data_IF_202330598982
#
_entry.id   IF_202330598982
#
_cell.length_a   1.000
_cell.length_b   1.000
_cell.length_c   1.000
_cell.angle_alpha   90.00
_cell.angle_beta   90.00
_cell.angle_gamma   90.00
#
_symmetry.space_group_name_H-M   'P 1'
#
loop_
_entity.id
_entity.type
_entity.pdbx_description
1 polymer ?
#
# COMPACT_ATOMS: atom_id res chain seq x y z
N UNK A 1 -27.13 23.57 -3.66
CA UNK A 1 -26.94 24.82 -4.35
C UNK A 1 -26.99 24.66 -5.59
N UNK A 2 -27.09 26.31 -5.84
CA UNK A 2 -27.14 26.39 -7.44
C UNK A 2 -25.58 25.71 -8.09
N UNK A 3 -24.58 26.06 -7.64
CA UNK A 3 -23.61 25.25 -8.27
C UNK A 3 -22.73 24.68 -7.20
N UNK A 4 -22.31 23.86 -6.95
CA UNK A 4 -21.33 22.68 -5.67
C UNK A 4 -20.77 21.77 -6.77
N UNK A 5 -19.28 21.77 -6.44
CA UNK A 5 -18.39 20.77 -6.31
C UNK A 5 -18.09 19.91 -5.34
N UNK A 6 -18.47 18.58 -5.88
CA UNK A 6 -18.88 17.26 -4.95
C UNK A 6 -17.95 15.99 -5.36
N UNK A 7 -16.98 16.17 -3.73
CA UNK A 7 -16.02 15.40 -3.41
C UNK A 7 -16.22 14.03 -2.77
N UNK A 8 -16.13 13.04 -3.06
CA UNK A 8 -16.33 11.58 -2.18
C UNK A 8 -14.81 11.29 -2.21
N UNK A 9 -13.86 11.27 -0.92
CA UNK A 9 -13.17 11.09 -0.58
C UNK A 9 -13.19 9.95 0.39
N UNK A 10 -12.89 8.96 0.27
CA UNK A 10 -12.65 7.28 0.78
C UNK A 10 -11.77 7.15 1.50
N UNK A 11 -11.03 8.18 2.30
CA UNK A 11 -9.32 7.48 2.56
C UNK A 11 -9.29 6.27 3.48
N UNK A 12 -9.81 6.02 4.29
CA UNK A 12 -9.59 5.52 5.62
C UNK A 12 -10.63 3.92 5.12
N UNK A 13 -9.91 3.85 4.29
CA UNK A 13 -10.96 2.63 3.47
C UNK A 13 -10.24 1.52 3.75
N UNK A 14 -10.37 0.45 3.51
CA UNK A 14 -9.67 -0.89 3.08
C UNK A 14 -9.14 -0.83 1.57
N UNK A 15 -7.73 -0.64 0.64
CA UNK A 15 -7.74 -0.93 -0.19
C UNK A 15 -7.34 -2.35 -0.79
N UNK A 16 -7.10 -3.04 -0.49
CA UNK A 16 -7.06 -4.46 -0.54
C UNK A 16 -8.16 -5.20 -1.52
N UNK A 17 -9.47 -4.14 -0.93
CA UNK A 17 -10.50 -4.68 -1.56
C UNK A 17 -11.26 -3.69 -2.19
N UNK A 18 -12.40 -4.27 -2.93
CA UNK A 18 -12.76 -3.12 -3.57
C UNK A 18 -14.43 -2.20 -2.84
N UNK A 19 -14.85 -1.59 -3.21
CA UNK A 19 -16.00 -0.66 -2.21
C UNK A 19 -17.54 -1.92 -1.96
N UNK A 20 -17.11 -2.12 -2.92
CA UNK A 20 -18.47 -3.62 -3.21
C UNK A 20 -17.87 -4.91 -2.74
N UNK A 21 -16.77 -5.70 -2.47
CA UNK A 21 -16.29 -6.23 -1.65
C UNK A 21 -17.12 -6.82 -0.27
N UNK A 22 -17.87 -7.81 -0.45
CA UNK A 22 -18.68 -8.14 0.30
C UNK A 22 -18.61 -8.88 1.61
N UNK A 23 -16.80 -9.14 1.76
CA UNK A 23 -16.61 -9.41 2.97
C UNK A 23 -15.55 -8.43 3.68
N UNK A 24 -15.34 -7.36 3.14
CA UNK A 24 -14.89 -6.00 3.61
C UNK A 24 -15.70 -5.13 4.64
N UNK A 25 -16.15 -5.73 6.11
CA UNK A 25 -16.82 -4.54 6.84
C UNK A 25 -16.64 -3.23 7.01
N UNK A 26 -15.41 -2.58 7.08
CA UNK A 26 -14.90 -1.13 6.54
C UNK A 26 -15.47 -0.51 5.12
N UNK A 27 -15.22 -1.24 4.25
CA UNK A 27 -15.53 -0.56 2.91
C UNK A 27 -17.20 -0.88 2.27
N UNK A 28 -18.05 -1.77 3.86
CA UNK A 28 -19.37 -1.65 3.01
C UNK A 28 -20.05 -0.64 3.98
N UNK A 29 -19.41 0.57 4.55
CA UNK A 29 -19.69 1.46 5.57
C UNK A 29 -19.07 2.85 4.44
N UNK A 30 -18.46 2.72 3.60
CA UNK A 30 -17.80 3.63 2.71
C UNK A 30 -18.86 3.24 1.81
N UNK A 31 -19.35 2.24 0.71
CA UNK A 31 -20.02 2.12 0.23
C UNK A 31 -21.87 3.02 0.68
N UNK A 32 -22.26 2.82 2.00
CA UNK A 32 -23.20 3.15 2.29
C UNK A 32 -23.31 4.80 2.66
N UNK A 33 -22.05 4.99 2.79
CA UNK A 33 -21.67 6.62 2.65
C UNK A 33 -22.05 7.18 1.28
N UNK A 34 -21.49 6.61 0.32
CA UNK A 34 -21.84 6.90 -1.12
C UNK A 34 -23.05 6.84 -1.44
N UNK A 35 -23.88 5.51 -1.06
CA UNK A 35 -25.13 5.53 -1.46
C UNK A 35 -26.05 7.02 -1.10
N UNK A 36 -25.74 7.31 0.45
CA UNK A 36 -26.46 8.40 0.89
C UNK A 36 -26.30 9.64 0.24
N UNK A 37 -24.76 9.54 0.45
CA UNK A 37 -24.19 10.93 -0.58
C UNK A 37 -24.90 11.19 -2.10
N UNK A 38 -25.27 10.04 -2.72
CA UNK A 38 -25.55 9.97 -4.07
C UNK A 38 -26.90 10.50 -4.02
N UNK A 39 -27.97 9.90 -2.98
CA UNK A 39 -29.37 10.18 -3.16
C UNK A 39 -29.67 11.75 -2.49
N UNK A 40 -28.80 12.03 -2.04
CA UNK A 40 -28.67 13.44 -1.48
C UNK A 40 -28.17 14.90 -2.48
N UNK A 41 -27.31 14.01 -3.07
CA UNK A 41 -26.85 15.07 -4.15
C UNK A 41 -27.31 14.86 -5.90
N UNK A 42 -28.24 13.34 -5.93
CA UNK A 42 -28.46 13.22 -7.41
C UNK A 42 -29.38 14.58 -8.12
N UNK A 43 -29.21 15.28 -8.00
CA UNK A 43 -29.87 16.25 -8.69
C UNK A 43 -28.23 17.48 -9.07
N UNK A 44 -27.06 17.58 -8.62
CA UNK A 44 -26.09 17.80 -8.75
C UNK A 44 -25.35 17.03 -10.03
N UNK A 45 -24.11 17.44 -10.64
CA UNK A 45 -23.94 16.93 -12.08
C UNK A 45 -22.06 17.03 -11.74
N UNK A 46 -21.84 17.78 -10.90
CA UNK A 46 -20.39 18.05 -11.05
C UNK A 46 -19.67 17.11 -9.68
N UNK A 47 -19.99 15.47 -9.81
CA UNK A 47 -19.96 14.87 -8.30
C UNK A 47 -18.25 14.18 -9.10
N UNK A 48 -17.16 13.97 -8.18
CA UNK A 48 -15.86 13.51 -8.43
C UNK A 48 -15.50 12.36 -7.29
N UNK A 49 -14.44 11.70 -7.84
CA UNK A 49 -14.24 11.10 -6.56
C UNK A 49 -12.91 11.61 -6.26
N UNK A 50 -12.23 11.36 -5.19
CA UNK A 50 -10.78 12.02 -4.82
C UNK A 50 -10.33 10.73 -4.20
N UNK A 51 -9.52 10.13 -5.17
CA UNK A 51 -8.82 8.86 -4.66
C UNK A 51 -7.51 8.99 -4.26
N UNK A 52 -6.62 7.69 -2.97
CA UNK A 52 -5.50 7.54 -2.62
C UNK A 52 -4.58 6.98 -3.57
N UNK A 53 -5.15 6.17 -4.30
CA UNK A 53 -4.09 5.02 -5.35
C UNK A 53 -2.98 5.49 -5.57
N UNK A 54 -3.03 6.93 -5.77
CA UNK A 54 -1.54 6.81 -5.42
C UNK A 54 -0.83 8.30 -4.95
N UNK A 55 -1.16 7.94 -3.26
CA UNK A 55 -0.80 8.16 -2.37
C UNK A 55 0.39 7.73 -1.84
N UNK A 56 1.82 8.29 -2.06
CA UNK A 56 2.98 7.63 -1.29
C UNK A 56 3.12 8.56 -0.19
N UNK A 57 2.10 8.63 0.47
CA UNK A 57 2.87 9.51 2.29
C UNK A 57 1.31 8.06 2.89
N UNK A 58 0.15 7.92 2.17
CA UNK A 58 -0.65 7.39 2.62
C UNK A 58 -0.03 5.66 2.84
N UNK A 59 0.81 5.49 1.91
CA UNK A 59 1.59 4.00 1.66
C UNK A 59 3.03 3.92 2.33
N UNK A 60 3.36 4.31 3.16
CA UNK A 60 4.23 4.88 3.45
C UNK A 60 5.36 4.54 2.65
N UNK A 61 5.37 5.22 1.38
CA UNK A 61 6.37 5.25 0.11
C UNK A 61 5.68 3.72 -1.05
N UNK A 62 5.43 2.64 -0.36
CA UNK A 62 4.72 1.42 -1.51
C UNK A 62 3.64 1.59 -2.18
N UNK A 63 3.97 1.03 -3.31
CA UNK A 63 2.92 1.50 -4.66
C UNK A 63 2.01 0.62 -4.64
N UNK A 64 1.07 0.18 -3.91
CA UNK A 64 0.10 -0.74 -4.60
C UNK A 64 -0.50 -1.11 -5.63
N UNK A 65 -0.40 -2.44 -6.29
CA UNK A 65 -0.84 -1.92 -7.72
C UNK A 65 -2.19 -2.85 -7.89
N UNK A 66 -3.44 -2.63 -7.68
CA UNK A 66 -4.69 -2.84 -7.63
C UNK A 66 -5.65 -2.64 -8.71
N UNK A 67 -5.24 -3.09 -10.02
CA UNK A 67 -6.01 -2.84 -10.94
C UNK A 67 -7.41 -3.04 -11.14
N UNK A 68 -8.12 -4.59 -10.85
CA UNK A 68 -9.08 -5.11 -10.71
C UNK A 68 -9.78 -4.03 -9.29
N UNK A 69 -9.40 -4.14 -8.38
CA UNK A 69 -10.14 -3.08 -7.30
C UNK A 69 -10.46 -1.65 -7.50
N UNK A 70 -9.51 -1.25 -8.58
CA UNK A 70 -9.84 0.36 -8.82
C UNK A 70 -11.10 -0.01 -10.00
N UNK A 71 -11.05 -0.40 -11.09
CA UNK A 71 -11.75 -1.16 -11.92
C UNK A 71 -13.25 -1.41 -11.09
N UNK A 72 -13.32 -1.98 -10.20
CA UNK A 72 -14.16 -2.32 -9.31
C UNK A 72 -14.90 -0.95 -8.72
N UNK A 73 -14.13 -0.03 -8.46
CA UNK A 73 -14.59 0.82 -7.62
C UNK A 73 -15.02 2.05 -8.96
N UNK A 74 -13.96 2.27 -9.83
CA UNK A 74 -14.99 3.15 -11.00
C UNK A 74 -16.24 2.73 -10.94
N UNK A 75 -16.06 1.42 -11.61
CA UNK A 75 -17.89 0.92 -11.60
C UNK A 75 -18.81 1.11 -10.26
N UNK A 76 -18.24 0.68 -9.48
CA UNK A 76 -19.31 1.67 -8.21
C UNK A 76 -19.85 3.19 -8.44
N UNK A 77 -18.66 3.77 -8.35
CA UNK A 77 -18.65 5.22 -8.35
C UNK A 77 -19.65 5.54 -9.96
N UNK A 78 -19.32 5.10 -10.70
CA UNK A 78 -20.26 5.30 -12.30
C UNK A 78 -21.78 4.68 -11.92
N UNK A 79 -21.99 4.13 -10.93
CA UNK A 79 -23.34 3.20 -10.48
C UNK A 79 -23.89 4.38 -9.53
N UNK A 80 -23.69 4.93 -8.89
CA UNK A 80 -23.84 6.09 -7.99
C UNK A 80 -23.51 7.55 -8.76
N UNK A 81 -23.49 7.95 -10.22
CA UNK A 81 -23.45 8.85 -10.91
C UNK A 81 -22.05 9.66 -10.22
N UNK A 82 -21.01 9.47 -10.35
CA UNK A 82 -19.69 9.78 -10.69
C UNK A 82 -19.04 9.61 -11.82
N UNK A 83 -19.09 10.11 -12.69
CA UNK A 83 -18.17 9.77 -13.73
C UNK A 83 -16.42 10.38 -13.90
N UNK A 84 -15.89 11.33 -13.03
CA UNK A 84 -15.20 12.11 -12.82
C UNK A 84 -14.28 11.78 -11.43
N UNK A 85 -12.73 11.16 -11.71
CA UNK A 85 -12.35 10.58 -10.86
C UNK A 85 -10.66 11.51 -10.82
N UNK A 86 -10.10 12.26 -9.67
CA UNK A 86 -9.65 12.93 -9.22
C UNK A 86 -8.53 12.35 -8.28
N UNK A 87 -7.04 12.09 -8.56
CA UNK A 87 -6.56 10.86 -7.84
C UNK A 87 -5.17 11.79 -7.03
N UNK A 88 -5.61 11.88 -5.51
CA UNK A 88 -3.94 12.14 -5.14
C UNK A 88 -2.81 11.86 -5.18
N UNK A 89 -1.71 12.62 -6.02
CA UNK A 89 -0.67 11.72 -5.70
C UNK A 89 0.63 12.74 -4.90
N UNK A 90 0.85 12.05 -4.21
CA UNK A 90 2.33 12.77 -3.47
C UNK A 90 3.81 11.99 -3.71
N UNK A 91 4.19 13.01 -3.54
CA UNK A 91 6.04 12.56 -4.40
C UNK A 91 6.03 13.55 -5.14
N UNK A 92 7.50 13.41 -5.26
CA UNK A 92 8.00 13.70 -7.03
C UNK A 92 7.56 14.16 -7.82
N UNK A 93 7.41 14.63 -9.10
CA UNK A 93 6.84 14.36 -10.35
C UNK A 93 8.24 14.24 -11.04
N UNK A 94 8.99 13.95 -10.60
CA UNK A 94 10.47 13.37 -11.24
C UNK A 94 10.82 11.70 -10.62
N UNK A 95 10.21 11.63 -9.89
CA UNK A 95 10.28 10.06 -9.10
C UNK A 95 9.82 8.80 -10.37
N UNK A 96 10.37 7.54 -10.53
CA UNK A 96 10.13 7.40 -11.91
C UNK A 96 8.80 6.73 -12.27
N UNK A 97 8.62 6.78 -13.47
CA UNK A 97 7.32 6.51 -13.95
C UNK A 97 6.47 5.66 -13.73
N UNK A 98 6.57 5.11 -12.41
CA UNK A 98 6.05 3.34 -11.91
C UNK A 98 4.62 3.65 -11.38
N UNK A 99 4.73 5.08 -10.59
CA UNK A 99 2.79 5.36 -10.28
C UNK A 99 2.06 5.02 -11.19
N UNK A 100 2.35 5.47 -12.05
CA UNK A 100 1.87 5.83 -13.93
C UNK A 100 0.92 4.33 -13.44
N UNK A 101 1.26 3.57 -12.88
CA UNK A 101 0.39 1.97 -13.59
C UNK A 101 -0.72 2.16 -13.06
N UNK A 102 -1.19 2.63 -12.16
CA UNK A 102 -2.05 2.73 -11.10
C UNK A 102 -3.27 4.19 -12.33
N UNK A 103 -2.82 4.93 -12.35
CA UNK A 103 -2.92 5.99 -13.38
C UNK A 103 -3.78 5.82 -14.30
N UNK A 104 -2.72 4.73 -15.24
CA UNK A 104 -3.01 4.13 -16.36
C UNK A 104 -3.90 3.48 -16.63
N UNK A 105 -4.53 2.40 -15.53
CA UNK A 105 -5.44 1.54 -15.09
C UNK A 105 -6.79 2.96 -15.07
N UNK A 106 -6.90 3.70 -14.25
CA UNK A 106 -7.86 4.40 -14.30
C UNK A 106 -8.03 5.50 -15.42
N UNK A 107 -7.38 5.89 -16.46
CA UNK A 107 -7.15 5.99 -17.74
C UNK A 107 -7.62 5.32 -18.49
N UNK A 108 -7.44 4.38 -18.49
CA UNK A 108 -7.91 2.78 -19.51
C UNK A 108 -9.44 2.88 -19.20
N UNK A 109 -10.05 2.38 -18.16
CA UNK A 109 -11.07 2.12 -17.02
C UNK A 109 -11.57 2.84 -17.47
N UNK A 110 -11.40 4.57 -17.90
CA UNK A 110 -12.63 5.63 -18.58
C UNK A 110 -12.74 5.20 -19.66
N UNK A 111 -12.02 4.82 -20.24
CA UNK A 111 -12.27 4.42 -22.24
C UNK A 111 -12.81 2.98 -22.11
N UNK A 112 -12.47 2.50 -21.33
CA UNK A 112 -13.13 0.79 -21.63
C UNK A 112 -13.74 0.02 -20.06
N UNK A 113 -15.30 0.13 -20.32
CA UNK A 113 -15.97 -0.10 -19.12
C UNK A 113 -15.90 -1.74 -19.02
N UNK A 114 -15.22 -2.32 -19.88
CA UNK A 114 -15.31 -3.64 -19.52
C UNK A 114 -13.80 -4.21 -19.35
N UNK A 115 -13.04 -3.60 -18.95
CA UNK A 115 -11.85 -3.94 -18.50
C UNK A 115 -11.41 -4.46 -17.58
N UNK A 116 -11.08 -5.58 -17.27
CA UNK A 116 -10.45 -6.44 -16.43
C UNK A 116 -9.11 -5.98 -15.94
N UNK A 117 -8.63 -6.36 -14.77
CA UNK A 117 -7.02 -6.12 -14.28
C UNK A 117 -6.23 -7.25 -14.95
N UNK A 118 -6.57 -8.67 -15.39
CA UNK A 118 -5.78 -9.50 -16.36
C UNK A 118 -5.58 -8.86 -17.55
N UNK A 119 -6.72 -8.56 -18.18
CA UNK A 119 -6.48 -7.82 -19.94
C UNK A 119 -5.54 -6.47 -19.72
N UNK A 120 -5.78 -5.87 -18.23
CA UNK A 120 -5.25 -4.42 -18.57
C UNK A 120 -3.32 -5.11 -18.42
N UNK A 121 -3.26 -5.75 -17.08
CA UNK A 121 -2.15 -6.68 -17.23
C UNK A 121 -1.27 -6.96 -18.54
N UNK A 122 -2.10 -7.75 -19.26
CA UNK A 122 -1.76 -8.46 -20.48
C UNK A 122 -1.60 -7.37 -21.56
N UNK A 123 -2.11 -6.50 -21.12
CA UNK A 123 -2.17 -5.64 -22.67
C UNK A 123 -0.75 -4.74 -22.00
N UNK A 124 -0.48 -4.16 -20.90
CA UNK A 124 0.47 -3.56 -20.33
C UNK A 124 2.06 -4.58 -20.53
N UNK A 125 1.79 -5.65 -20.35
CA UNK A 125 2.93 -6.48 -20.63
C UNK A 125 3.59 -6.26 -22.20
N UNK A 126 2.64 -6.67 -23.11
CA UNK A 126 2.73 -6.65 -24.29
C UNK A 126 3.48 -5.55 -25.01
N UNK A 127 2.78 -4.11 -24.13
CA UNK A 127 3.46 -3.02 -24.48
C UNK A 127 4.83 -2.64 -23.71
N UNK A 128 5.36 -3.25 -22.94
CA UNK A 128 6.78 -3.05 -22.22
C UNK A 128 7.46 -3.97 -23.48
N UNK A 129 7.18 -5.09 -23.82
CA UNK A 129 8.30 -6.74 -23.86
C UNK A 129 7.34 -6.92 -24.95
N UNK A 130 6.88 -6.58 -26.28
CA UNK A 130 5.70 -7.46 -27.00
C UNK A 130 5.99 -8.70 -28.01
N UNK A 131 7.52 -9.10 -28.14
CA UNK A 131 8.21 -10.62 -28.19
C UNK A 131 7.87 -11.48 -26.88
N UNK A 132 8.11 -11.26 -26.03
CA UNK A 132 8.27 -12.01 -24.73
C UNK A 132 7.40 -11.50 -23.76
N UNK A 133 6.23 -11.06 -23.39
CA UNK A 133 5.82 -10.62 -22.40
C UNK A 133 5.77 -11.20 -21.02
N UNK A 134 5.15 -12.64 -21.29
CA UNK A 134 5.49 -13.80 -20.00
C UNK A 134 5.97 -13.42 -18.89
N UNK A 135 7.31 -12.60 -18.69
CA UNK A 135 7.78 -12.10 -17.47
C UNK A 135 7.41 -11.23 -16.73
N UNK A 136 6.55 -10.14 -17.62
CA UNK A 136 6.17 -8.96 -16.78
C UNK A 136 4.66 -9.35 -17.07
N UNK A 137 3.93 -10.18 -17.29
CA UNK A 137 2.48 -10.48 -17.06
C UNK A 137 2.80 -11.15 -15.68
N UNK A 138 3.50 -12.58 -15.25
CA UNK A 138 4.37 -13.17 -13.88
C UNK A 138 4.12 -11.92 -13.17
N UNK A 139 5.11 -11.35 -13.34
CA UNK A 139 5.92 -9.99 -12.24
C UNK A 139 4.87 -9.34 -11.86
N UNK A 140 3.59 -8.34 -12.81
CA UNK A 140 2.51 -7.71 -12.45
C UNK A 140 1.42 -8.42 -11.95
N UNK A 141 1.17 -9.96 -11.59
CA UNK A 141 -0.12 -10.62 -11.32
C UNK A 141 0.61 -11.25 -9.84
N UNK A 142 1.82 -11.32 -9.90
CA UNK A 142 2.09 -11.58 -8.46
C UNK A 142 2.26 -10.44 -7.66
N UNK A 143 2.69 -8.99 -8.10
CA UNK A 143 2.61 -8.29 -6.90
C UNK A 143 0.66 -7.74 -7.10
N UNK A 144 -0.08 -8.40 -8.38
CA UNK A 144 -1.42 -7.59 -7.82
C UNK A 144 -1.52 -8.63 -6.23
N UNK A 145 -1.11 -9.38 -6.15
CA UNK A 145 -1.70 -10.63 -5.34
C UNK A 145 -0.94 -10.06 -3.87
N UNK A 146 0.32 -9.66 -4.01
CA UNK A 146 1.12 -9.63 -2.53
C UNK A 146 0.63 -8.05 -1.90
N UNK A 147 -0.02 -6.72 -3.58
CA UNK A 147 -0.74 -5.84 -3.03
C UNK A 147 -1.88 -5.90 -2.66
N UNK A 148 -3.01 -7.15 -2.91
CA UNK A 148 -4.13 -6.88 -2.35
C UNK A 148 -3.95 -7.55 -0.74
N UNK A 149 -3.31 -8.54 -1.11
CA UNK A 149 -3.38 -9.15 0.49
C UNK A 149 -2.63 -7.96 1.85
N UNK A 150 -1.50 -7.36 1.47
CA UNK A 150 -1.07 -6.65 2.31
C UNK A 150 -1.73 -5.41 2.85
N UNK A 151 -2.84 -5.03 1.73
CA UNK A 151 -3.67 -4.24 1.90
C UNK A 151 -5.02 -4.49 2.85
N UNK A 152 -5.38 -5.33 2.76
CA UNK A 152 -6.36 -5.94 3.04
C UNK A 152 -6.63 -5.33 4.69
N UNK A 153 -7.62 -4.90 4.49
CA UNK A 153 -7.91 -4.98 6.36
C UNK A 153 -9.43 -5.07 6.54
N UNK A 154 -10.08 -6.13 7.06
CA UNK A 154 -11.41 -7.15 7.22
C UNK A 154 -12.16 -6.55 8.88
N UNK A 155 -11.03 -6.13 9.52
CA UNK A 155 -11.55 -6.05 10.85
C UNK A 155 -12.21 -4.37 11.24
N UNK A 156 -13.14 -4.29 11.69
CA UNK A 156 -13.71 -3.17 12.01
C UNK A 156 -13.35 -2.41 13.00
N UNK A 157 -12.78 -3.31 14.19
CA UNK A 157 -12.04 -2.88 15.44
C UNK A 157 -11.21 -2.33 15.31
N UNK A 158 -10.36 -1.99 14.02
CA UNK A 158 -9.05 -1.37 13.97
C UNK A 158 -9.82 -0.10 13.12
N UNK A 159 -10.57 0.65 13.43
CA UNK A 159 -11.19 1.77 13.63
C UNK A 159 -10.74 2.56 12.34
N UNK A 160 -9.28 2.57 12.03
CA UNK A 160 -8.86 3.59 10.88
C UNK A 160 -7.90 2.77 10.26
N UNK A 161 -8.24 2.93 8.63
CA UNK A 161 -7.23 2.33 8.11
C UNK A 161 -6.19 3.78 7.50
N UNK A 162 -5.37 4.23 8.29
CA UNK A 162 -4.32 4.80 7.52
C UNK A 162 -2.62 3.87 7.14
N UNK A 163 -2.70 3.42 6.07
CA UNK A 163 -1.45 2.49 6.32
C UNK A 163 0.05 3.15 6.79
N UNK A 164 -0.16 4.64 6.51
CA UNK A 164 1.01 5.17 7.78
C UNK A 164 1.19 4.80 8.79
N UNK A 165 -0.09 4.28 9.67
CA UNK A 165 0.37 4.78 10.69
C UNK A 165 -0.41 2.87 10.99
N UNK A 166 0.16 2.18 10.86
CA UNK A 166 -0.29 0.86 11.32
C UNK A 166 -0.92 0.71 12.39
N UNK A 167 -1.98 0.50 12.06
CA UNK A 167 -3.22 0.79 13.50
C UNK A 167 -2.63 -0.04 14.53
N UNK A 168 -1.52 0.14 15.22
CA UNK A 168 -1.16 -0.56 16.27
C UNK A 168 -1.54 -1.27 17.44
N UNK A 169 -2.36 -2.37 17.01
CA UNK A 169 -3.24 -3.17 18.20
C UNK A 169 -2.77 -4.10 18.48
N UNK A 170 -3.13 -4.18 19.66
CA UNK A 170 -2.76 -5.69 20.46
C UNK A 170 -4.09 -6.96 20.52
N UNK A 171 -4.83 -6.57 19.37
CA UNK A 171 -6.35 -7.43 18.86
C UNK A 171 -5.64 -8.61 18.36
N UNK A 172 -6.50 -9.87 17.89
CA UNK A 172 -5.32 -11.21 17.75
C UNK A 172 -5.56 -10.86 16.03
N UNK A 173 -6.19 -9.97 14.86
CA UNK A 173 -5.54 -9.45 14.01
C UNK A 173 -4.53 -8.45 13.43
N UNK A 174 -3.67 -8.29 14.97
CA UNK A 174 -2.05 -8.05 14.50
C UNK A 174 -1.01 -8.72 14.69
N UNK A 175 -1.53 -10.22 14.79
CA UNK A 175 -0.77 -11.68 14.66
C UNK A 175 -1.09 -11.85 13.56
N UNK A 176 -2.23 -11.55 12.62
CA UNK A 176 -2.22 -11.83 11.20
C UNK A 176 -1.85 -10.77 10.27
N UNK A 177 -1.65 -10.05 10.76
CA UNK A 177 -1.00 -8.76 10.21
C UNK A 177 0.85 -8.97 10.33
N UNK A 178 1.49 -9.39 11.21
CA UNK A 178 2.57 -9.89 11.11
C UNK A 178 3.00 -10.78 9.98
N UNK A 179 2.14 -12.23 10.04
CA UNK A 179 2.11 -12.86 8.56
C UNK A 179 2.23 -12.70 7.89
N UNK A 180 0.90 -11.86 7.06
CA UNK A 180 0.71 -11.08 5.89
C UNK A 180 1.52 -10.46 5.75
N UNK A 181 2.10 -9.06 6.30
CA UNK A 181 3.42 -8.49 6.11
C UNK A 181 4.92 -9.13 6.17
N UNK A 182 5.18 -10.39 6.48
CA UNK A 182 6.12 -11.11 6.57
C UNK A 182 6.04 -11.95 4.98
N UNK A 183 5.22 -12.76 5.06
CA UNK A 183 4.89 -13.02 3.41
C UNK A 183 4.99 -12.11 2.37
N UNK A 184 4.52 -10.61 2.37
CA UNK A 184 4.45 -10.04 1.74
C UNK A 184 5.83 -10.05 1.14
N UNK A 185 6.85 -9.54 2.63
CA UNK A 185 8.44 -9.09 2.09
C UNK A 185 9.11 -10.41 1.25
N UNK A 186 8.39 -11.44 1.77
CA UNK A 186 9.68 -12.94 1.10
C UNK A 186 8.74 -13.06 -0.37
N UNK A 187 7.77 -12.56 -0.58
CA UNK A 187 7.06 -12.90 -1.96
C UNK A 187 7.31 -11.84 -3.05
N UNK A 188 8.08 -10.40 -2.22
CA UNK A 188 8.82 -9.25 -3.38
C UNK A 188 10.23 -9.60 -3.28
N UNK A 189 10.55 -10.43 -2.69
CA UNK A 189 11.72 -10.57 -2.24
C UNK A 189 12.28 -11.68 -3.77
N UNK A 190 11.55 -12.69 -3.46
CA UNK A 190 11.41 -13.76 -4.63
C UNK A 190 10.61 -13.34 -6.33
N UNK A 191 10.10 -12.10 -6.09
CA UNK A 191 9.70 -11.90 -7.39
C UNK A 191 10.59 -11.07 -7.98
N UNK A 192 11.27 -10.18 -7.26
CA UNK A 192 12.16 -9.14 -7.75
C UNK A 192 13.53 -10.29 -7.85
N UNK A 193 13.47 -11.18 -7.14
CA UNK A 193 14.79 -12.24 -8.27
C UNK A 193 14.32 -12.85 -9.34
N UNK A 194 12.96 -13.17 -9.47
CA UNK A 194 12.85 -13.70 -10.38
C UNK A 194 12.94 -13.30 -11.74
N UNK A 195 12.56 -11.65 -11.90
CA UNK A 195 12.53 -10.38 -12.46
C UNK A 195 13.94 -10.33 -13.26
N UNK A 196 14.64 -10.39 -12.25
CA UNK A 196 16.50 -10.23 -12.34
C UNK A 196 16.66 -11.50 -13.31
N UNK A 197 16.64 -12.65 -12.88
CA UNK A 197 16.64 -14.18 -13.49
C UNK A 197 16.31 -13.60 -15.16
N UNK A 198 15.23 -13.12 -15.39
CA UNK A 198 14.35 -13.20 -16.66
C UNK A 198 14.82 -12.26 -17.35
N UNK A 199 15.54 -11.35 -17.13
CA UNK A 199 16.29 -10.18 -17.98
C UNK A 199 17.34 -10.53 -19.04
N UNK A 200 17.01 -10.71 -20.34
CA UNK A 200 17.42 -11.51 -21.35
C UNK A 200 18.57 -10.42 -21.95
N UNK A 201 20.48 -10.27 -22.62
CA UNK A 201 20.98 -9.94 -23.23
C UNK A 201 20.43 -9.14 -24.42
N UNK A 202 19.16 -9.77 -25.25
CA UNK A 202 19.05 -9.28 -26.32
C UNK A 202 17.13 -8.44 -26.23
N UNK A 203 16.94 -8.11 -24.66
CA UNK A 203 15.97 -6.94 -24.39
C UNK A 203 16.52 -5.29 -25.23
N UNK A 204 15.27 -5.01 -25.27
CA UNK A 204 16.09 -3.77 -25.51
C UNK A 204 16.17 -2.66 -23.96
N UNK A 205 17.29 -1.97 -24.40
CA UNK A 205 18.05 -1.21 -23.40
C UNK A 205 17.13 -0.56 -22.25
N UNK A 206 15.92 0.05 -23.08
CA UNK A 206 14.98 0.57 -21.89
C UNK A 206 14.17 -0.08 -21.26
N UNK A 207 13.92 -1.21 -21.57
CA UNK A 207 13.14 -2.52 -21.33
C UNK A 207 14.18 -2.94 -20.10
N UNK A 208 15.41 -3.41 -20.27
CA UNK A 208 16.14 -3.66 -19.20
C UNK A 208 16.47 -2.44 -18.02
N UNK A 209 16.76 -1.26 -18.20
CA UNK A 209 16.36 -0.33 -17.22
C UNK A 209 15.36 -0.22 -16.49
N UNK A 210 13.67 -0.56 -17.62
CA UNK A 210 13.01 -0.23 -16.59
C UNK A 210 12.36 -1.79 -15.43
N UNK A 211 13.36 -2.82 -16.06
CA UNK A 211 13.03 -3.81 -15.09
C UNK A 211 14.03 -3.86 -14.14
N UNK A 212 15.00 -3.35 -13.83
CA UNK A 212 16.24 -2.66 -12.99
C UNK A 212 15.88 -1.83 -11.88
N UNK A 213 14.28 -0.68 -12.34
CA UNK A 213 14.02 0.04 -11.35
C UNK A 213 12.71 -0.73 -11.13
N UNK A 214 12.22 -1.38 -11.69
CA UNK A 214 11.26 -2.15 -10.76
C UNK A 214 11.69 -3.56 -10.17
N UNK A 215 13.01 -4.09 -10.36
CA UNK A 215 13.43 -4.60 -9.35
C UNK A 215 13.82 -3.85 -8.06
N UNK A 216 14.52 -2.76 -7.92
CA UNK A 216 14.68 -1.47 -6.64
C UNK A 216 13.69 -1.56 -6.21
N UNK A 217 12.28 -1.16 -6.95
CA UNK A 217 11.63 -0.50 -5.95
C UNK A 217 10.73 -2.06 -5.03
N UNK A 218 10.10 -3.12 -6.48
CA UNK A 218 9.86 -4.17 -5.13
C UNK A 218 10.97 -4.61 -4.18
N UNK A 219 11.91 -4.66 -4.45
CA UNK A 219 12.96 -4.71 -3.11
C UNK A 219 12.89 -3.82 -1.68
N UNK A 220 12.56 -2.47 -2.07
CA UNK A 220 11.97 -1.59 -1.25
C UNK A 220 10.97 -1.70 -0.49
N UNK A 221 9.98 -1.91 -1.73
CA UNK A 221 8.54 -2.67 -1.28
C UNK A 221 8.77 -3.87 -0.12
N UNK A 222 9.54 -4.88 -0.45
CA UNK A 222 10.10 -5.71 0.61
C UNK A 222 10.39 -5.40 1.69
N UNK A 223 11.57 -4.46 2.06
CA UNK A 223 11.97 -3.44 3.08
C UNK A 223 11.19 -3.53 3.88
N UNK A 224 10.05 -2.83 3.40
CA UNK A 224 9.24 -1.64 4.46
C UNK A 224 8.30 -2.73 4.62
N UNK A 225 7.52 -3.70 4.25
CA UNK A 225 6.98 -4.17 4.60
C UNK A 225 7.66 -5.68 5.67
N UNK A 226 8.60 -5.53 5.83
CA UNK A 226 9.49 -6.25 6.90
C UNK A 226 9.47 -5.29 8.24
N UNK A 227 9.37 -3.74 7.60
CA UNK A 227 9.51 -2.89 8.99
C UNK A 227 8.29 -2.50 9.46
N UNK A 228 7.09 -2.85 8.90
CA UNK A 228 6.16 -3.00 9.46
C UNK A 228 5.47 -4.17 9.74
N UNK A 229 6.16 -5.76 9.72
CA UNK A 229 5.95 -6.78 10.45
C UNK A 229 6.86 -6.20 12.00
N UNK A 230 7.75 -6.26 11.82
CA UNK A 230 8.59 -6.01 13.12
C UNK A 230 7.87 -4.64 13.94
N UNK A 231 7.27 -3.81 13.23
CA UNK A 231 6.57 -2.84 14.32
C UNK A 231 5.64 -3.54 14.59
N UNK A 232 4.51 -4.25 14.05
CA UNK A 232 3.53 -5.00 14.41
C UNK A 232 4.00 -5.84 16.05
N UNK A 233 4.96 -6.70 15.45
CA UNK A 233 5.01 -7.52 16.11
C UNK A 233 5.42 -7.14 17.49
N UNK A 234 5.94 -6.01 17.34
CA UNK A 234 6.82 -5.37 18.88
C UNK A 234 5.43 -4.65 19.38
N UNK A 235 4.36 -4.35 19.03
CA UNK A 235 3.03 -3.99 19.20
C UNK A 235 2.17 -4.86 19.75
N UNK A 236 2.60 -5.93 19.31
CA UNK A 236 1.72 -7.77 19.67
C UNK A 236 2.13 -7.71 20.83
N UNK A 237 3.65 -7.67 21.65
CA UNK A 237 4.19 -8.23 22.49
C UNK A 237 4.13 -7.14 23.32
N UNK A 238 4.25 -6.03 23.09
CA UNK A 238 3.74 -5.08 24.19
C UNK A 238 2.27 -4.88 25.24
N UNK A 239 1.20 -5.19 23.77
CA UNK A 239 0.07 -6.14 24.13
C UNK A 239 0.01 -6.88 24.65
N UNK A 240 0.61 -8.28 24.91
CA UNK A 240 0.66 -9.40 25.81
C UNK A 240 1.20 -8.74 27.22
N UNK A 241 2.45 -8.22 27.32
CA UNK A 241 2.57 -7.55 28.83
C UNK A 241 1.48 -6.49 29.16
N UNK A 242 0.93 -5.98 28.89
CA UNK A 242 -0.16 -4.99 29.26
C UNK A 242 -1.21 -5.72 29.69
N UNK A 243 -1.41 -6.81 29.07
CA UNK A 243 -2.55 -8.02 29.63
C UNK A 243 -2.37 -9.29 30.36
N UNK A 244 -1.10 -9.59 30.62
CA UNK A 244 -0.28 -10.85 31.12
C UNK A 244 0.39 -9.93 32.27
N UNK A 245 1.33 -8.88 32.19
CA UNK A 245 2.52 -8.52 33.11
C UNK A 245 3.86 -9.23 32.68
N UNK A 246 3.86 -9.80 31.96
CA UNK A 246 4.63 -10.65 31.08
C UNK A 246 6.11 -9.72 30.96
N UNK A 247 7.35 -9.58 31.97
CA UNK A 247 8.23 -8.46 31.79
C UNK A 247 8.74 -9.79 30.66
N UNK A 248 8.89 -10.72 30.13
CA UNK A 248 9.70 -10.59 29.01
C UNK A 248 9.13 -10.82 27.72
N UNK A 249 7.90 -10.69 27.41
CA UNK A 249 7.16 -10.09 26.25
C UNK A 249 7.21 -8.40 25.83
N UNK A 250 7.37 -7.91 27.22
CA UNK A 250 7.98 -6.42 27.30
C UNK A 250 9.62 -6.29 26.80
N UNK A 251 10.31 -7.38 27.21
CA UNK A 251 11.23 -7.34 26.51
C UNK A 251 11.76 -7.28 24.87
N UNK A 252 11.10 -8.74 24.70
CA UNK A 252 11.24 -9.11 23.08
C UNK A 252 10.52 -7.47 22.46
N UNK A 253 9.10 -6.90 22.84
CA UNK A 253 8.71 -6.26 22.30
C UNK A 253 9.66 -4.95 22.04
N UNK A 254 10.30 -4.52 23.06
CA UNK A 254 11.37 -3.65 23.47
C UNK A 254 12.69 -4.21 21.84
N UNK A 255 13.17 -4.92 22.15
CA UNK A 255 13.88 -5.44 21.22
C UNK A 255 13.88 -5.48 19.79
N UNK A 256 12.67 -5.48 19.59
CA UNK A 256 11.65 -5.50 18.43
C UNK A 256 11.84 -4.40 18.03
N UNK A 257 11.24 -3.37 18.82
CA UNK A 257 11.27 -1.52 18.41
C UNK A 257 12.66 -1.52 17.97
N UNK A 258 13.78 -1.81 18.73
CA UNK A 258 15.15 -1.65 18.20
C UNK A 258 15.38 -1.96 16.82
N UNK A 259 15.21 -3.34 16.71
CA UNK A 259 15.39 -4.15 15.23
C UNK A 259 14.66 -3.21 13.74
N UNK A 260 13.29 -2.78 14.66
CA UNK A 260 12.19 -1.63 13.57
C UNK A 260 13.22 -0.46 13.32
N UNK A 261 14.03 -0.17 14.26
CA UNK A 261 14.93 1.53 13.61
C UNK A 261 15.39 1.29 13.02
N UNK A 262 16.44 -0.18 12.87
CA UNK A 262 17.71 -1.16 11.92
C UNK A 262 17.02 -0.82 10.82
N UNK A 263 15.84 -1.89 10.45
CA UNK A 263 15.17 -1.90 9.64
C UNK A 263 14.85 -0.87 8.55
N UNK A 264 14.29 0.31 9.12
CA UNK A 264 13.82 1.60 8.22
C UNK A 264 15.08 2.34 7.90
N UNK A 265 16.80 2.06 8.06
CA UNK A 265 17.57 2.05 7.46
C UNK A 265 18.13 1.72 6.41
N UNK A 266 18.08 -0.15 6.36
CA UNK A 266 17.95 -0.92 5.55
C UNK A 266 17.08 -0.39 4.46
N UNK A 267 15.51 -0.05 4.83
CA UNK A 267 14.31 0.49 4.35
C UNK A 267 14.82 1.78 3.37
N UNK A 268 15.61 2.38 4.20
CA UNK A 268 15.77 4.35 3.59
C UNK A 268 17.25 3.96 2.37
N UNK A 269 18.03 2.90 2.69
CA UNK A 269 19.03 2.61 1.85
C UNK A 269 18.34 2.06 0.45
N UNK A 270 17.94 0.79 0.38
CA UNK A 270 16.83 0.23 -0.56
C UNK A 270 16.02 1.56 -1.09
N UNK A 271 15.43 2.43 -0.71
CA UNK A 271 14.45 3.53 -1.13
C UNK A 271 15.10 4.16 -2.22
N UNK A 272 16.71 4.69 -1.78
CA UNK A 272 17.53 5.92 -2.67
C UNK A 272 17.64 5.03 -3.32
N UNK A 273 18.00 3.46 -3.67
CA UNK A 273 18.32 2.91 -5.08
C UNK A 273 17.25 2.55 -5.79
N UNK A 274 15.82 2.44 -4.98
CA UNK A 274 14.63 2.34 -6.18
C UNK A 274 14.41 4.08 -6.98
N UNK A 275 15.40 4.95 -6.47
CA UNK A 275 15.38 6.27 -6.89
C UNK A 275 14.40 7.70 -6.40
N UNK A 276 14.53 7.00 -5.18
CA UNK A 276 13.90 7.83 -4.18
C UNK A 276 14.47 9.45 -3.64
N UNK A 277 14.54 10.47 -3.36
CA UNK A 277 15.92 11.38 -3.07
C UNK A 277 14.99 11.73 -1.70
N UNK A 278 16.40 12.48 -0.84
CA UNK A 278 16.19 12.67 0.63
C UNK A 278 14.98 14.00 0.87
N UNK A 279 14.75 14.40 -0.28
CA UNK A 279 13.46 15.38 -0.10
C UNK A 279 12.48 15.11 -0.23
N UNK A 280 11.99 13.36 -0.13
CA UNK A 280 10.88 12.77 -0.40
C UNK A 280 10.31 12.69 0.88
N UNK A 281 8.64 12.80 1.05
CA UNK A 281 7.89 12.31 2.14
C UNK A 281 8.59 11.33 3.09
N UNK A 282 9.15 10.27 2.31
CA UNK A 282 9.43 9.50 3.05
C UNK A 282 10.11 9.19 3.56
N UNK A 283 11.70 9.52 3.99
CA UNK A 283 12.59 10.10 4.63
C UNK A 283 12.18 10.69 5.39
N UNK A 284 11.39 11.90 5.58
CA UNK A 284 11.12 12.67 6.67
C UNK A 284 10.66 11.69 8.00
N UNK A 285 9.39 10.76 6.87
CA UNK A 285 8.47 10.05 8.24
C UNK A 285 9.90 8.96 8.63
N UNK A 286 10.31 8.40 8.33
CA UNK A 286 11.41 7.34 8.70
C UNK A 286 12.14 7.98 9.88
N UNK A 287 12.57 9.39 9.45
CA UNK A 287 13.16 10.08 10.91
C UNK A 287 11.99 10.14 12.19
N UNK A 288 10.90 10.73 11.70
CA UNK A 288 10.02 11.04 12.51
C UNK A 288 9.69 9.22 13.10
N UNK A 289 9.28 8.00 12.70
CA UNK A 289 9.27 7.19 13.34
C UNK A 289 10.39 6.86 14.11
N UNK A 290 11.35 6.68 14.00
CA UNK A 290 12.93 6.56 14.14
C UNK A 290 12.81 7.36 15.78
N UNK A 291 12.25 8.44 15.78
CA UNK A 291 12.28 8.96 16.77
C UNK A 291 11.06 9.00 17.91
N UNK A 292 9.91 8.65 17.22
CA UNK A 292 9.13 8.15 18.10
C UNK A 292 8.99 6.96 18.67
N UNK A 293 9.59 5.57 17.95
CA UNK A 293 10.43 4.51 18.75
C UNK A 293 11.16 4.32 19.33
N UNK A 294 12.22 5.39 19.16
CA UNK A 294 12.98 5.73 20.86
C UNK A 294 12.44 6.42 21.66
N UNK A 295 11.22 7.21 21.61
CA UNK A 295 10.74 7.63 22.76
C UNK A 295 10.03 6.42 23.45
N UNK A 296 9.04 5.80 22.81
CA UNK A 296 8.51 4.59 23.36
C UNK A 296 9.80 3.61 23.98
N UNK A 297 11.12 2.95 23.53
CA UNK A 297 11.54 2.18 23.91
C UNK A 297 12.07 2.76 25.72
N UNK A 298 12.37 4.40 25.49
CA UNK A 298 12.79 4.75 26.70
C UNK A 298 11.86 4.81 27.96
N UNK A 299 10.58 4.55 27.73
CA UNK A 299 9.49 4.49 28.35
C UNK A 299 9.20 2.97 28.99
N UNK A 300 9.17 2.18 27.93
CA UNK A 300 9.06 0.67 28.18
C UNK A 300 10.38 0.36 28.97
N UNK A 301 12.03 0.40 28.81
CA UNK A 301 12.86 0.38 29.80
C UNK A 301 12.59 0.82 31.21
N UNK A 302 12.14 1.95 31.50
CA UNK A 302 12.31 2.67 32.91
C UNK A 302 11.11 1.34 33.38
N UNK A 303 10.22 0.70 32.52
CA UNK A 303 8.63 -0.12 33.14
C UNK A 303 9.67 -1.41 33.55
N UNK A 304 10.47 -1.63 33.19
CA UNK A 304 11.65 -3.42 33.02
C UNK A 304 12.45 -3.16 34.56
N UNK A 305 12.84 -2.23 34.81
CA UNK A 305 14.03 -1.22 35.80
C UNK A 305 15.06 -1.86 35.41
N UNK A 306 15.71 -1.93 33.98
CA UNK A 306 16.77 -1.68 33.30
C UNK A 306 17.66 -0.94 33.12
N UNK A 307 18.98 -1.28 32.75
CA UNK A 307 20.04 0.29 32.39
C UNK A 307 19.87 0.10 31.15
#
# INVERSE_FOLDING_TARGET
PKEAFLLFAPRERCYGHSLTDPACGINAEYLRSLEEWHEKFKNTNDAHTFEYYLDRVLFRGLCPFLPQVILDDMNTYRENGIESHICLQTGSAFEPPLMMQNLLVFARGMWDENLSGDAFIATLSKRILSENPEPWIEYFQKRVEVSAKTMQWEDESVGWADYRWISETTLPIGDEMVEVYKQGSEDYDELADRLEVAIQPNWPDRVKDFAHSEIARTRFESQELKTMMLQQDAVNHVGDYLNTENVESLKTGVDLMKQTIQQLEVAAASAEEAGFTSSTYYFMFNRWMTKELNEKIAKWVAVTGGE
#
